data_IF_839313057134
#
_entry.id   IF_839313057134
#
_cell.length_a   1.000
_cell.length_b   1.000
_cell.length_c   1.000
_cell.angle_alpha   90.00
_cell.angle_beta   90.00
_cell.angle_gamma   90.00
#
_symmetry.space_group_name_H-M   'P 1'
#
loop_
_entity.id
_entity.type
_entity.pdbx_description
1 polymer ?
#
# COMPACT_ATOMS: atom_id res chain seq x y z
N UNK A 1 -14.44 22.55 -17.36
CA UNK A 1 -14.18 21.15 -16.64
C UNK A 1 -13.48 21.74 -15.32
N UNK A 2 -14.14 21.34 -14.17
CA UNK A 2 -13.52 21.05 -12.64
C UNK A 2 -12.23 20.71 -13.17
N UNK A 3 -11.25 19.84 -12.72
CA UNK A 3 -10.18 19.60 -12.44
C UNK A 3 -10.30 18.16 -11.61
N UNK A 4 -10.29 17.03 -12.14
CA UNK A 4 -10.43 15.40 -11.54
C UNK A 4 -9.87 15.68 -10.23
N UNK A 5 -10.58 15.10 -9.34
CA UNK A 5 -9.47 15.47 -7.65
C UNK A 5 -8.81 14.26 -7.83
N UNK A 6 -7.75 14.34 -7.03
CA UNK A 6 -6.99 13.61 -6.74
C UNK A 6 -6.80 12.38 -6.12
N UNK A 7 -6.49 11.20 -6.45
CA UNK A 7 -6.21 10.03 -6.02
C UNK A 7 -7.03 9.97 -4.40
N UNK A 8 -6.15 10.85 -3.72
CA UNK A 8 -6.33 11.21 -1.73
C UNK A 8 -7.92 11.92 -2.00
N UNK A 9 -7.75 13.02 -2.43
CA UNK A 9 -9.13 13.52 -2.61
C UNK A 9 -10.25 12.66 -2.73
N UNK A 10 -10.27 11.72 -3.84
CA UNK A 10 -10.92 10.31 -3.70
C UNK A 10 -11.73 9.67 -2.69
N UNK A 11 -10.57 9.11 -2.35
CA UNK A 11 -10.55 8.01 -1.24
C UNK A 11 -10.86 8.95 0.15
N UNK A 12 -10.64 10.31 0.53
CA UNK A 12 -11.32 10.78 1.57
C UNK A 12 -12.61 11.05 1.39
N UNK A 13 -12.98 11.33 0.21
CA UNK A 13 -14.64 11.78 -0.18
C UNK A 13 -15.28 10.27 0.13
N UNK A 14 -14.82 9.16 -0.34
CA UNK A 14 -15.38 8.22 -0.29
C UNK A 14 -15.42 7.36 0.96
N UNK A 15 -14.45 7.47 1.87
CA UNK A 15 -14.64 7.08 3.29
C UNK A 15 -15.40 8.48 4.35
N UNK A 16 -15.22 9.64 3.99
CA UNK A 16 -16.31 10.49 4.68
C UNK A 16 -17.75 9.90 4.17
N UNK A 17 -18.34 9.52 3.08
CA UNK A 17 -19.30 9.15 2.28
C UNK A 17 -19.78 7.60 3.30
N UNK A 18 -18.76 6.51 3.38
CA UNK A 18 -18.70 5.70 3.80
C UNK A 18 -19.04 5.75 5.45
N UNK A 19 -18.69 6.50 6.02
CA UNK A 19 -18.55 7.09 7.60
C UNK A 19 -20.11 7.43 8.16
N UNK A 20 -21.33 7.87 7.50
CA UNK A 20 -22.19 8.28 7.80
C UNK A 20 -23.20 7.36 7.96
N UNK A 21 -22.66 5.89 7.08
CA UNK A 21 -23.24 4.30 7.43
C UNK A 21 -22.77 3.41 8.64
N UNK A 22 -21.19 3.49 8.59
CA UNK A 22 -20.52 3.00 9.47
C UNK A 22 -19.66 4.32 10.31
N UNK A 23 -19.90 4.28 11.43
CA UNK A 23 -19.57 5.37 12.62
C UNK A 23 -18.02 4.54 12.59
N UNK A 24 -17.24 5.76 12.87
CA UNK A 24 -15.44 5.27 12.55
C UNK A 24 -15.23 4.95 14.49
N UNK A 25 -14.40 3.77 14.54
CA UNK A 25 -14.52 3.38 15.95
C UNK A 25 -13.03 4.31 16.63
N UNK A 26 -12.80 5.03 17.27
CA UNK A 26 -11.85 5.83 17.72
C UNK A 26 -10.45 4.50 17.28
N UNK A 27 -8.87 5.29 17.85
CA UNK A 27 -7.87 4.53 17.43
C UNK A 27 -7.70 4.06 18.85
N UNK A 28 -7.49 3.09 19.13
CA UNK A 28 -6.31 2.05 20.33
C UNK A 28 -5.64 2.42 20.47
N UNK A 29 -4.75 1.88 19.15
CA UNK A 29 -2.81 2.41 19.55
C UNK A 29 -2.45 2.53 17.99
N UNK A 30 -1.24 3.37 17.59
CA UNK A 30 -0.06 3.13 17.04
C UNK A 30 0.66 2.43 17.15
N UNK A 31 1.01 1.35 16.60
CA UNK A 31 2.09 0.39 16.62
C UNK A 31 3.03 0.69 15.68
N UNK A 32 4.21 1.35 16.37
CA UNK A 32 5.62 1.77 15.54
C UNK A 32 6.65 0.71 15.38
N UNK A 33 7.29 0.32 14.53
CA UNK A 33 8.25 -0.79 13.94
C UNK A 33 9.24 -0.76 14.90
N UNK A 34 10.13 -1.66 15.21
CA UNK A 34 11.53 -1.97 16.15
C UNK A 34 12.15 -1.91 15.06
N UNK A 35 13.50 -1.93 14.69
CA UNK A 35 14.81 -2.31 13.97
C UNK A 35 15.06 -3.25 14.90
N UNK A 36 15.42 -4.43 14.37
CA UNK A 36 15.90 -5.62 15.00
C UNK A 36 17.39 -4.57 15.57
N UNK A 37 17.88 -5.15 16.24
CA UNK A 37 19.41 -5.11 16.62
C UNK A 37 20.45 -5.57 15.71
N UNK A 38 20.60 -6.65 15.12
CA UNK A 38 21.07 -7.05 14.10
C UNK A 38 20.82 -7.13 12.67
N UNK A 39 20.82 -6.84 11.64
CA UNK A 39 20.55 -6.61 9.94
C UNK A 39 20.92 -8.15 9.45
N UNK A 40 19.53 -8.29 9.03
CA UNK A 40 19.58 -9.88 8.12
C UNK A 40 18.22 -11.07 9.22
N UNK A 41 17.90 -10.49 10.30
CA UNK A 41 16.93 -11.19 11.20
C UNK A 41 15.78 -11.13 10.53
N UNK A 42 15.16 -12.56 10.81
CA UNK A 42 13.74 -12.29 10.22
C UNK A 42 12.71 -10.90 10.87
N UNK A 43 11.82 -10.50 10.34
CA UNK A 43 11.15 -9.24 10.48
C UNK A 43 11.85 -8.39 10.17
N UNK A 44 13.18 -7.93 9.86
CA UNK A 44 13.55 -6.90 8.62
C UNK A 44 12.92 -6.09 7.81
N UNK A 45 12.37 -6.86 6.76
CA UNK A 45 11.50 -6.32 5.89
C UNK A 45 9.96 -5.54 6.44
N UNK A 46 9.35 -6.53 8.06
CA UNK A 46 8.31 -6.24 8.69
C UNK A 46 8.81 -4.46 9.20
N UNK A 47 9.80 -4.40 9.88
CA UNK A 47 10.20 -3.18 10.19
C UNK A 47 10.27 -2.35 9.61
N UNK A 48 9.48 -2.22 8.22
CA UNK A 48 9.29 -1.57 7.30
C UNK A 48 8.11 -0.39 7.76
N UNK A 49 7.13 -0.89 8.73
CA UNK A 49 5.67 -0.81 8.36
C UNK A 49 5.21 -0.18 9.93
N UNK A 50 4.20 0.64 9.56
CA UNK A 50 3.65 1.05 11.39
C UNK A 50 2.22 0.47 10.95
N UNK A 51 1.53 0.58 11.90
CA UNK A 51 -0.12 0.12 11.72
C UNK A 51 -0.77 1.09 13.09
N UNK A 52 -2.07 1.33 12.29
CA UNK A 52 -2.97 2.13 13.01
C UNK A 52 -3.93 0.90 13.78
N UNK A 53 -4.62 0.51 15.00
CA UNK A 53 -5.35 -0.32 15.55
C UNK A 53 -6.54 0.30 16.14
N UNK A 54 -7.76 -0.08 15.26
CA UNK A 54 -9.05 0.86 15.95
C UNK A 54 -9.47 0.03 17.35
N UNK A 55 -10.40 0.50 18.09
CA UNK A 55 -11.16 0.15 19.13
C UNK A 55 -11.92 -1.44 18.87
N UNK A 56 -12.54 -1.34 17.60
CA UNK A 56 -13.56 -2.95 17.21
C UNK A 56 -12.20 -3.85 16.45
N UNK A 57 -10.81 -3.66 16.80
CA UNK A 57 -9.92 -4.91 16.04
C UNK A 57 -9.96 -4.29 14.41
N UNK A 58 -10.10 -3.50 13.52
CA UNK A 58 -9.84 -3.12 12.66
C UNK A 58 -8.23 -2.57 12.89
N UNK A 59 -7.28 -3.23 11.35
CA UNK A 59 -6.02 -2.88 11.46
C UNK A 59 -5.94 -2.04 9.87
N UNK A 60 -5.04 -1.21 10.14
CA UNK A 60 -4.34 -0.31 8.63
C UNK A 60 -2.97 -0.72 8.99
N UNK A 61 -2.01 -1.06 8.06
CA UNK A 61 -0.65 -0.95 7.50
C UNK A 61 -0.07 0.29 7.09
N UNK A 62 1.12 0.90 7.00
CA UNK A 62 1.96 1.93 6.28
C UNK A 62 2.81 2.10 6.03
N UNK A 63 3.47 2.18 5.32
CA UNK A 63 4.89 1.96 4.62
C UNK A 63 5.90 3.11 5.37
N UNK A 64 6.99 3.17 6.15
CA UNK A 64 7.77 4.52 6.79
C UNK A 64 9.13 4.33 6.71
N UNK A 65 9.64 3.74 5.67
CA UNK A 65 11.07 4.21 5.74
C UNK A 65 11.21 5.21 3.68
N UNK A 66 10.23 5.76 3.69
CA UNK A 66 10.50 7.18 2.56
C UNK A 66 11.13 8.30 3.14
N UNK A 67 12.15 8.13 2.85
CA UNK A 67 13.12 9.49 3.55
C UNK A 67 13.46 9.51 4.87
N UNK A 68 13.24 10.33 5.80
CA UNK A 68 13.16 10.18 7.31
C UNK A 68 12.01 10.49 8.03
N UNK A 69 11.32 9.45 7.57
CA UNK A 69 9.59 9.18 8.02
C UNK A 69 9.36 8.41 9.12
N UNK A 70 10.31 7.32 9.03
CA UNK A 70 10.30 6.20 10.24
C UNK A 70 10.93 7.03 11.44
N UNK A 71 11.99 7.61 11.08
CA UNK A 71 13.08 8.39 12.50
C UNK A 71 12.16 9.81 13.04
N UNK A 72 11.28 10.53 12.13
CA UNK A 72 10.60 11.22 12.50
C UNK A 72 9.45 10.46 13.04
N UNK A 73 8.60 9.39 13.50
CA UNK A 73 7.72 9.03 13.29
C UNK A 73 8.17 8.25 15.26
N UNK A 74 9.13 7.98 15.19
CA UNK A 74 9.73 7.12 16.46
C UNK A 74 10.51 8.33 17.18
N UNK A 75 10.69 9.71 16.75
CA UNK A 75 10.88 11.06 17.64
C UNK A 75 9.69 11.46 18.29
N UNK A 76 8.81 11.57 17.48
CA UNK A 76 7.41 12.02 17.75
C UNK A 76 6.39 10.82 18.64
N UNK A 77 6.97 9.85 18.60
CA UNK A 77 6.06 8.99 19.18
C UNK A 77 6.84 8.94 20.56
N UNK A 78 8.46 8.52 20.98
CA UNK A 78 8.86 8.95 21.64
C UNK A 78 8.44 10.17 22.83
N UNK A 79 8.65 11.12 22.01
CA UNK A 79 8.37 12.64 22.46
C UNK A 79 7.10 13.01 23.39
N UNK A 80 6.07 11.68 22.90
CA UNK A 80 4.60 11.83 23.62
C UNK A 80 3.98 12.81 22.36
N UNK A 81 4.71 13.54 20.92
CA UNK A 81 4.03 14.37 20.55
C UNK A 81 2.37 13.36 19.94
N UNK A 82 2.73 12.28 19.62
CA UNK A 82 1.26 11.72 19.07
C UNK A 82 0.51 10.64 20.14
N UNK A 83 -0.42 11.60 20.46
CA UNK A 83 -0.77 10.97 21.87
C UNK A 83 -2.46 10.14 20.39
N UNK A 84 -2.27 8.99 20.24
CA UNK A 84 -3.28 9.05 19.07
C UNK A 84 -4.70 8.05 19.77
N UNK A 85 -4.13 7.84 20.71
CA UNK A 85 -5.12 7.02 21.60
C UNK A 85 -6.50 7.71 21.66
N UNK A 86 -7.76 7.04 21.21
CA UNK A 86 -8.80 7.86 21.54
C UNK A 86 -9.06 8.83 20.29
N UNK A 87 -8.29 9.13 19.45
CA UNK A 87 -8.01 10.29 18.06
C UNK A 87 -9.02 9.54 17.25
N UNK A 88 -9.81 10.65 16.37
CA UNK A 88 -10.60 10.16 15.38
C UNK A 88 -9.83 9.89 14.09
N UNK A 89 -9.60 8.61 13.47
CA UNK A 89 -9.01 8.13 12.02
C UNK A 89 -9.78 8.75 11.05
N UNK A 90 -10.65 9.20 11.08
CA UNK A 90 -10.91 10.12 9.97
C UNK A 90 -10.72 11.72 9.84
N UNK A 91 -10.12 11.96 11.22
CA UNK A 91 -9.38 13.37 11.16
C UNK A 91 -8.03 12.80 10.66
N UNK A 92 -7.17 12.01 11.21
CA UNK A 92 -6.05 11.32 10.69
C UNK A 92 -5.77 11.40 8.97
N UNK A 93 -6.80 10.58 8.76
CA UNK A 93 -6.84 10.25 7.24
C UNK A 93 -6.81 11.84 6.32
N UNK A 94 -7.11 12.55 6.75
CA UNK A 94 -6.61 13.63 6.04
C UNK A 94 -5.72 14.37 5.91
N UNK A 95 -4.47 13.93 6.24
CA UNK A 95 -2.93 13.81 6.52
C UNK A 95 -2.86 13.19 4.89
N UNK A 96 -3.41 12.48 4.46
CA UNK A 96 -3.35 11.78 3.07
C UNK A 96 -3.37 13.20 2.33
N UNK A 97 -4.08 13.82 2.28
CA UNK A 97 -4.08 14.89 1.05
C UNK A 97 -3.21 16.44 1.28
N UNK A 98 -1.73 16.31 1.29
CA UNK A 98 -1.10 17.35 1.30
C UNK A 98 0.12 17.43 3.11
N UNK A 99 -0.35 16.15 3.52
CA UNK A 99 0.54 16.14 5.28
C UNK A 99 1.88 15.79 4.90
N UNK A 100 3.14 16.23 6.09
CA UNK A 100 4.05 15.75 5.94
C UNK A 100 4.30 14.36 5.79
N UNK A 101 5.64 13.45 5.79
CA UNK A 101 5.91 12.29 5.29
C UNK A 101 5.30 11.12 6.56
N UNK A 102 5.44 11.52 7.60
CA UNK A 102 5.11 11.45 8.66
C UNK A 102 3.36 11.18 8.94
N UNK A 103 2.40 12.48 8.92
CA UNK A 103 1.18 12.41 8.72
C UNK A 103 0.56 11.98 7.44
N UNK A 104 1.24 11.82 6.61
CA UNK A 104 0.68 10.68 5.29
C UNK A 104 0.65 9.42 5.66
N UNK A 105 2.00 9.21 6.26
CA UNK A 105 2.35 7.48 6.88
C UNK A 105 0.98 7.24 8.09
N UNK A 106 0.75 8.15 8.59
CA UNK A 106 -0.63 7.88 10.10
C UNK A 106 -1.87 7.44 9.18
N UNK A 107 -2.02 8.64 8.31
CA UNK A 107 -3.06 8.68 7.29
C UNK A 107 -3.85 7.51 6.53
N UNK A 108 -2.44 7.13 5.80
CA UNK A 108 -2.69 6.21 5.55
C UNK A 108 -2.80 4.71 5.93
N UNK A 109 -2.53 4.65 7.44
CA UNK A 109 -2.86 3.43 8.12
C UNK A 109 -4.49 3.87 8.65
N UNK A 110 -4.53 5.07 9.01
CA UNK A 110 -5.88 5.27 9.20
C UNK A 110 -6.67 4.93 7.79
N UNK A 111 -6.73 5.04 7.21
CA UNK A 111 -7.41 4.87 6.14
C UNK A 111 -7.61 3.20 5.66
N UNK A 112 -6.46 2.37 5.80
CA UNK A 112 -7.10 0.89 5.81
C UNK A 112 -7.27 0.38 7.11
N UNK A 113 -7.08 0.92 8.28
CA UNK A 113 -7.47 0.55 9.33
C UNK A 113 -9.18 0.86 9.23
N UNK A 114 -9.59 1.72 8.77
CA UNK A 114 -10.87 2.45 8.46
C UNK A 114 -11.83 1.56 7.57
N UNK A 115 -10.72 0.85 6.34
CA UNK A 115 -11.28 -0.15 5.47
C UNK A 115 -11.51 -1.05 6.34
N UNK A 116 -11.12 -2.00 7.16
CA UNK A 116 -10.60 -3.46 7.73
C UNK A 116 -11.97 -2.97 8.37
N UNK A 117 -12.09 -2.20 9.22
CA UNK A 117 -13.37 -2.21 10.24
C UNK A 117 -14.08 -2.39 9.59
N UNK A 118 -14.66 -1.53 8.31
CA UNK A 118 -16.24 -1.63 7.63
C UNK A 118 -16.04 -2.76 6.84
N UNK A 119 -15.19 -3.98 5.97
CA UNK A 119 -15.04 -4.91 5.33
C UNK A 119 -15.54 -6.00 6.73
N UNK A 120 -15.03 -6.01 7.87
CA UNK A 120 -14.97 -7.05 9.01
C UNK A 120 -17.19 -6.50 9.51
N UNK A 121 -17.27 -5.84 9.31
CA UNK A 121 -18.95 -5.08 9.92
C UNK A 121 -19.66 -6.08 8.77
N UNK A 122 -19.75 -5.36 7.14
CA UNK A 122 -20.23 -5.98 6.70
C UNK A 122 -20.08 -7.56 6.12
N UNK A 123 -19.02 -7.83 6.69
CA UNK A 123 -19.00 -9.55 6.04
C UNK A 123 -17.94 -9.83 5.10
N UNK A 124 -17.49 -8.98 4.47
CA UNK A 124 -16.51 -8.79 3.09
C UNK A 124 -15.01 -9.63 3.83
N UNK A 125 -14.85 -10.36 2.63
CA UNK A 125 -13.45 -10.80 2.90
C UNK A 125 -12.88 -10.95 1.61
N UNK A 126 -12.01 -10.16 1.46
CA UNK A 126 -11.15 -10.29 0.19
C UNK A 126 -10.41 -11.61 -0.11
N UNK A 127 -10.62 -11.53 -1.57
CA UNK A 127 -9.77 -13.22 -2.07
C UNK A 127 -8.22 -12.73 -1.56
N UNK A 128 -8.08 -14.34 -1.23
CA UNK A 128 -6.62 -14.55 -0.96
C UNK A 128 -5.44 -14.52 -1.84
N UNK A 129 -4.50 -13.81 -1.75
CA UNK A 129 -3.32 -14.01 -2.70
C UNK A 129 -2.46 -14.73 -2.91
N UNK A 130 -2.06 -16.04 -3.50
CA UNK A 130 -1.21 -16.78 -3.39
C UNK A 130 0.28 -16.67 -3.30
N UNK A 131 0.88 -15.24 -3.42
CA UNK A 131 2.03 -14.50 -3.36
C UNK A 131 1.89 -12.81 -3.04
N UNK A 132 2.95 -12.56 -2.96
CA UNK A 132 2.86 -10.97 -2.18
C UNK A 132 3.17 -10.09 -3.78
N UNK A 133 2.88 -10.51 -5.39
CA UNK A 133 2.55 -9.39 -5.88
C UNK A 133 1.22 -9.77 -6.89
N UNK A 134 0.20 -10.30 -6.15
CA UNK A 134 -1.63 -10.47 -6.44
C UNK A 134 -1.58 -11.14 -7.58
N UNK A 135 -0.90 -12.25 -7.57
CA UNK A 135 -0.95 -13.01 -8.72
C UNK A 135 -1.01 -12.94 -10.04
N UNK A 136 -0.59 -11.77 -10.38
CA UNK A 136 -0.49 -11.02 -11.68
C UNK A 136 0.08 -11.90 -12.76
N UNK A 137 -0.38 -12.54 -13.72
CA UNK A 137 0.16 -13.41 -14.37
C UNK A 137 0.98 -12.87 -15.94
N UNK A 138 2.18 -13.60 -16.15
CA UNK A 138 2.75 -12.81 -17.12
C UNK A 138 3.38 -14.01 -18.31
N UNK A 139 3.23 -13.59 -19.52
CA UNK A 139 3.37 -14.09 -20.85
C UNK A 139 5.08 -13.67 -21.74
N UNK A 140 5.73 -14.18 -22.08
CA UNK A 140 6.54 -13.75 -23.39
C UNK A 140 6.44 -12.41 -23.78
N UNK A 141 4.82 -12.26 -24.18
CA UNK A 141 4.72 -11.43 -25.00
C UNK A 141 4.53 -10.13 -23.93
N UNK A 142 4.70 -10.26 -22.68
CA UNK A 142 4.40 -8.97 -22.05
C UNK A 142 5.88 -7.92 -21.94
N UNK A 143 5.26 -6.98 -21.97
CA UNK A 143 6.52 -6.04 -21.80
C UNK A 143 6.13 -5.58 -20.05
N UNK A 144 6.44 -5.97 -19.28
CA UNK A 144 6.46 -5.54 -17.83
C UNK A 144 6.56 -4.09 -17.22
N UNK A 145 6.26 -3.21 -17.17
CA UNK A 145 6.93 -1.84 -16.48
C UNK A 145 6.42 -1.95 -14.36
N UNK A 146 8.14 -2.33 -14.17
CA UNK A 146 7.92 -2.39 -12.12
C UNK A 146 8.03 -1.31 -11.99
N UNK A 147 7.54 -0.31 -10.97
CA UNK A 147 7.39 1.16 -10.13
C UNK A 147 7.74 0.50 -8.76
N UNK A 148 8.86 0.89 -8.30
CA UNK A 148 9.70 0.40 -7.02
C UNK A 148 10.24 -1.65 -7.73
N UNK A 149 11.30 -1.58 -6.62
CA UNK A 149 12.00 -2.91 -7.21
C UNK A 149 11.77 -3.92 -6.65
N UNK A 150 11.04 -5.39 -7.14
CA UNK A 150 10.93 -6.04 -6.36
C UNK A 150 11.33 -7.27 -7.22
N UNK A 151 12.24 -7.58 -6.81
CA UNK A 151 13.16 -9.04 -6.79
C UNK A 151 12.79 -10.35 -7.37
N UNK A 152 11.59 -11.02 -6.44
CA UNK A 152 10.93 -11.83 -6.87
C UNK A 152 9.95 -11.50 -8.30
N UNK A 153 9.71 -10.15 -8.64
CA UNK A 153 9.40 -9.92 -10.23
C UNK A 153 10.17 -9.99 -10.89
N UNK A 154 11.72 -9.71 -11.03
CA UNK A 154 12.55 -10.04 -12.02
C UNK A 154 12.28 -11.11 -12.45
N UNK A 155 12.92 -12.09 -11.19
CA UNK A 155 12.96 -13.53 -11.59
C UNK A 155 11.84 -13.78 -12.79
N UNK A 156 10.50 -13.88 -12.16
CA UNK A 156 9.39 -14.22 -12.86
C UNK A 156 9.55 -13.88 -14.53
N UNK A 157 10.09 -12.44 -14.61
CA UNK A 157 9.33 -12.08 -16.23
C UNK A 157 11.03 -12.63 -16.52
N UNK A 158 12.30 -12.97 -16.24
CA UNK A 158 12.90 -13.47 -16.70
C UNK A 158 12.71 -15.47 -17.09
N UNK A 159 11.93 -15.95 -16.34
CA UNK A 159 11.60 -17.26 -16.37
C UNK A 159 10.02 -17.29 -17.50
N UNK A 160 9.02 -15.98 -17.57
CA UNK A 160 8.36 -15.70 -18.70
C UNK A 160 9.20 -16.03 -20.11
N UNK A 161 10.37 -14.94 -19.98
CA UNK A 161 10.94 -14.77 -21.44
C UNK A 161 10.38 -13.47 -21.81
N UNK A 162 9.21 -12.63 -20.69
CA UNK A 162 9.35 -11.52 -21.09
C UNK A 162 9.88 -10.36 -21.15
N UNK A 163 9.80 -9.17 -21.25
CA UNK A 163 10.65 -7.87 -21.37
C UNK A 163 10.46 -7.21 -19.81
N UNK A 164 11.46 -6.38 -19.23
CA UNK A 164 11.00 -5.25 -17.89
C UNK A 164 11.62 -4.15 -18.26
N UNK A 165 11.04 -2.81 -17.64
CA UNK A 165 11.39 -2.05 -17.69
C UNK A 165 11.40 -1.40 -16.21
N UNK A 166 12.34 -1.13 -15.19
CA UNK A 166 11.98 -0.89 -13.96
C UNK A 166 11.72 0.93 -13.77
N UNK A 167 11.21 1.19 -12.89
CA UNK A 167 11.18 2.92 -12.83
C UNK A 167 11.31 3.04 -11.48
N UNK A 168 12.54 3.71 -11.20
CA UNK A 168 12.77 3.78 -9.52
C UNK A 168 12.66 5.35 -9.25
N UNK A 169 12.30 6.07 -7.91
CA UNK A 169 12.52 7.08 -7.94
C UNK A 169 14.18 7.54 -6.98
N UNK A 170 14.80 6.68 -6.25
CA UNK A 170 16.15 6.88 -6.22
C UNK A 170 17.10 6.60 -6.69
N UNK A 171 18.21 7.28 -7.42
CA UNK A 171 19.27 7.48 -8.20
C UNK A 171 20.39 6.32 -7.24
N UNK A 172 20.80 6.50 -6.19
CA UNK A 172 21.28 6.06 -5.53
C UNK A 172 20.97 4.10 -5.79
N UNK A 173 19.63 4.26 -5.77
CA UNK A 173 18.86 2.19 -5.92
C UNK A 173 18.97 2.36 -7.21
N UNK A 174 18.50 3.03 -8.25
CA UNK A 174 18.99 2.56 -9.74
C UNK A 174 20.53 2.26 -10.01
N UNK A 175 21.88 2.96 -8.93
CA UNK A 175 23.05 2.75 -9.15
C UNK A 175 23.17 0.89 -9.18
N UNK A 176 22.88 0.88 -7.77
CA UNK A 176 23.17 -0.52 -6.93
C UNK A 176 22.62 -1.70 -7.74
N UNK A 177 21.03 -1.57 -8.01
CA UNK A 177 20.20 -2.77 -8.54
C UNK A 177 21.10 -2.85 -9.74
N UNK A 178 21.34 -1.88 -10.80
CA UNK A 178 22.16 -1.39 -12.25
C UNK A 178 23.66 -2.63 -11.94
N UNK A 179 24.15 -2.32 -11.18
CA UNK A 179 25.49 -3.27 -10.72
C UNK A 179 24.50 -4.41 -10.74
N UNK A 180 23.59 -5.08 -9.74
CA UNK A 180 23.14 -6.35 -9.41
C UNK A 180 22.19 -7.21 -10.33
N UNK A 181 21.49 -6.18 -11.16
CA UNK A 181 21.14 -6.84 -12.29
C UNK A 181 21.19 -6.20 -13.80
N UNK A 182 22.75 -6.42 -14.05
CA UNK A 182 23.08 -5.99 -14.90
C UNK A 182 22.13 -5.54 -16.50
N UNK A 183 21.49 -6.81 -16.43
CA UNK A 183 20.63 -7.53 -17.85
C UNK A 183 19.46 -6.16 -17.69
N UNK A 184 18.96 -5.80 -16.80
CA UNK A 184 17.73 -5.42 -16.42
C UNK A 184 17.32 -3.88 -16.67
N UNK A 185 16.57 -3.30 -17.86
CA UNK A 185 16.75 -1.83 -17.82
C UNK A 185 15.98 -1.23 -16.50
N UNK A 186 16.90 -0.50 -15.57
CA UNK A 186 16.13 0.22 -14.49
C UNK A 186 16.63 1.97 -14.95
N UNK A 187 15.50 2.46 -14.36
CA UNK A 187 15.96 4.19 -14.84
C UNK A 187 15.35 4.94 -13.45
N UNK A 188 15.19 6.01 -14.18
CA UNK A 188 14.65 7.10 -13.09
C UNK A 188 13.20 7.59 -14.25
N UNK A 189 13.43 7.55 -15.68
CA UNK A 189 12.37 8.22 -16.51
C UNK A 189 11.35 7.22 -16.47
N UNK A 190 9.70 7.70 -15.84
CA UNK A 190 9.14 7.11 -15.80
C UNK A 190 8.25 7.09 -17.38
N UNK A 191 8.96 8.16 -18.44
CA UNK A 191 8.39 7.57 -19.51
C UNK A 191 8.97 6.30 -20.51
N UNK A 192 9.37 5.38 -19.40
CA UNK A 192 9.89 4.10 -20.39
C UNK A 192 8.70 3.22 -20.02
N UNK A 193 7.89 3.43 -18.65
CA UNK A 193 6.63 3.21 -18.70
C UNK A 193 5.48 3.06 -19.97
N UNK A 194 5.92 3.75 -21.03
CA UNK A 194 4.64 4.13 -22.25
C UNK A 194 4.67 2.75 -22.79
N UNK A 195 5.59 2.02 -23.45
CA UNK A 195 5.45 0.75 -24.19
C UNK A 195 5.27 -0.52 -23.03
N UNK A 196 4.91 -0.15 -21.92
CA UNK A 196 4.52 -1.55 -21.04
C UNK A 196 3.31 -2.00 -21.14
N UNK A 197 2.64 -2.77 -21.37
CA UNK A 197 1.05 -3.19 -21.85
C UNK A 197 0.81 -4.16 -20.09
N UNK A 198 1.38 -4.64 -19.07
CA UNK A 198 1.12 -4.71 -17.68
C UNK A 198 2.24 -4.00 -17.04
N UNK A 199 2.01 -3.35 -15.88
CA UNK A 199 2.64 -2.76 -14.74
C UNK A 199 1.96 -3.17 -13.85
N UNK A 200 2.94 -3.21 -13.10
CA UNK A 200 3.25 -3.73 -11.22
C UNK A 200 3.56 -2.52 -10.38
N UNK A 201 3.33 -1.99 -9.48
CA UNK A 201 3.71 -0.61 -8.57
C UNK A 201 3.27 -0.74 -7.19
N UNK A 202 4.16 -0.54 -6.42
CA UNK A 202 4.39 -0.45 -5.17
C UNK A 202 3.46 0.51 -4.40
N UNK A 203 2.96 0.24 -3.66
CA UNK A 203 1.51 1.10 -2.46
C UNK A 203 2.36 2.02 -2.41
N UNK A 204 3.28 2.35 -2.09
CA UNK A 204 4.19 3.83 -1.64
C UNK A 204 3.90 4.66 -2.47
N UNK A 205 3.18 4.42 -3.87
CA UNK A 205 2.71 5.69 -4.93
C UNK A 205 1.57 6.25 -4.02
N UNK A 206 0.73 6.07 -3.16
CA UNK A 206 -0.06 6.49 -2.28
C UNK A 206 0.16 7.25 -1.34
N UNK A 207 1.73 7.19 -0.86
CA UNK A 207 2.29 8.10 0.13
C UNK A 207 2.99 9.52 -0.57
N UNK A 208 3.69 8.96 -1.57
CA UNK A 208 4.40 10.30 -1.99
C UNK A 208 3.82 10.43 -3.19
N UNK A 209 2.39 10.85 -3.67
CA UNK A 209 1.46 11.16 -4.58
C UNK A 209 2.37 11.02 -5.90
N UNK A 210 2.23 9.74 -6.49
CA UNK A 210 2.88 10.02 -7.36
C UNK A 210 2.14 8.84 -8.26
N UNK A 211 1.13 7.66 -7.99
CA UNK A 211 0.31 7.34 -8.35
C UNK A 211 -0.26 7.76 -9.82
N UNK A 212 -1.08 9.02 -10.05
CA UNK A 212 -1.49 9.27 -10.92
C UNK A 212 -0.65 10.04 -11.96
N UNK A 213 0.63 10.13 -11.54
CA UNK A 213 1.49 10.12 -12.72
C UNK A 213 2.30 9.31 -13.26
N UNK A 214 2.35 7.90 -12.84
CA UNK A 214 2.49 6.88 -13.15
C UNK A 214 1.79 6.36 -13.88
N UNK A 215 0.15 6.46 -13.58
CA UNK A 215 -0.76 5.93 -14.58
C UNK A 215 -0.60 6.44 -15.73
N UNK A 216 -0.77 8.17 -15.88
CA UNK A 216 -0.35 8.77 -17.05
C UNK A 216 1.00 8.17 -17.71
N UNK A 217 1.82 8.03 -17.19
CA UNK A 217 2.76 7.60 -17.81
C UNK A 217 2.81 6.28 -18.61
N UNK A 218 1.96 5.39 -18.28
CA UNK A 218 1.37 3.95 -18.75
C UNK A 218 0.51 3.70 -19.32
N UNK A 219 0.31 4.89 -20.70
CA UNK A 219 -0.83 4.73 -21.54
C UNK A 219 -1.31 3.06 -22.01
N UNK A 220 -0.68 2.64 -22.54
CA UNK A 220 -0.38 1.29 -23.49
C UNK A 220 -0.59 -0.09 -22.09
N UNK A 221 -1.13 0.24 -20.92
CA UNK A 221 -1.16 -0.87 -20.15
C UNK A 221 -2.45 -0.83 -20.00
N UNK A 222 -2.79 -2.12 -20.03
CA UNK A 222 -3.99 -3.02 -20.36
C UNK A 222 -4.39 -3.62 -18.40
N UNK A 223 -3.24 -4.16 -17.63
CA UNK A 223 -3.24 -4.21 -16.55
C UNK A 223 -2.17 -3.69 -15.53
N UNK A 224 -2.82 -3.07 -14.38
CA UNK A 224 -2.31 -1.98 -14.02
C UNK A 224 -2.35 -2.48 -12.52
N UNK A 225 -1.55 -3.49 -11.44
CA UNK A 225 -1.29 -3.47 -10.36
C UNK A 225 -0.68 -2.39 -9.10
N UNK A 226 -1.42 -2.41 -7.90
CA UNK A 226 -0.77 -1.79 -7.10
C UNK A 226 -1.11 -2.59 -5.69
N UNK A 227 0.42 -2.87 -5.49
CA UNK A 227 0.96 -3.98 -4.29
C UNK A 227 1.25 -3.26 -3.29
N UNK A 228 1.45 -4.16 -1.98
CA UNK A 228 2.04 -3.46 -0.86
C UNK A 228 1.18 -4.16 0.33
N UNK A 229 1.77 -4.12 1.40
CA UNK A 229 1.13 -4.26 2.49
C UNK A 229 0.06 -2.85 2.90
N UNK A 230 0.57 -1.84 2.60
CA UNK A 230 -0.37 -0.74 2.53
C UNK A 230 -0.85 -0.23 1.78
N UNK A 231 -1.73 -1.47 0.64
CA UNK A 231 -2.93 -1.11 -0.10
C UNK A 231 -3.72 -1.65 0.44
N UNK A 232 -4.36 -1.19 1.86
CA UNK A 232 -5.30 -2.11 2.46
C UNK A 232 -6.85 -1.71 2.37
N UNK A 233 -6.93 -0.47 1.15
CA UNK A 233 -7.96 0.26 1.18
C UNK A 233 -9.22 0.02 -0.02
N UNK A 234 -10.64 0.78 0.00
CA UNK A 234 -11.19 0.97 -0.70
C UNK A 234 -10.69 0.73 -2.04
N UNK A 235 -10.82 -0.05 -2.98
CA UNK A 235 -10.27 0.06 -4.25
C UNK A 235 -10.78 0.78 -5.42
N UNK A 236 -11.80 1.63 -5.25
CA UNK A 236 -12.90 1.81 -5.83
C UNK A 236 -12.40 3.82 -6.88
N UNK A 237 -11.62 4.31 -5.80
CA UNK A 237 -11.28 5.65 -6.30
C UNK A 237 -9.96 5.03 -7.46
N UNK A 238 -8.98 3.94 -6.93
CA UNK A 238 -8.02 3.52 -7.76
C UNK A 238 -8.05 2.84 -9.14
N UNK A 239 -9.71 1.95 -9.03
CA UNK A 239 -10.65 1.59 -10.63
C UNK A 239 -11.07 2.29 -11.03
N UNK A 240 -11.38 3.30 -10.90
CA UNK A 240 -12.10 4.18 -11.36
C UNK A 240 -10.61 5.13 -12.28
N UNK A 241 -9.44 5.01 -12.32
CA UNK A 241 -8.53 5.93 -12.92
C UNK A 241 -7.40 4.76 -13.55
N UNK A 242 -8.06 3.46 -13.63
CA UNK A 242 -7.32 2.47 -14.79
C UNK A 242 -6.45 1.81 -13.91
N UNK A 243 -6.35 1.76 -12.53
CA UNK A 243 -6.10 0.29 -11.60
C UNK A 243 -6.89 -0.82 -12.25
N UNK A 244 -6.31 -2.02 -11.82
CA UNK A 244 -7.24 -3.32 -12.54
C UNK A 244 -6.89 -4.27 -11.33
N UNK A 245 -6.20 -4.08 -10.29
CA UNK A 245 -5.81 -5.17 -9.40
C UNK A 245 -5.10 -3.87 -8.15
N UNK A 246 -5.63 -4.53 -6.71
CA UNK A 246 -5.25 -4.12 -5.95
C UNK A 246 -4.94 -4.84 -4.78
N UNK A 247 -3.36 -5.22 -4.72
CA UNK A 247 -3.32 -6.65 -4.21
C UNK A 247 -2.49 -5.96 -2.39
N UNK A 248 -2.66 -6.28 -1.11
CA UNK A 248 -2.93 -5.69 0.24
C UNK A 248 -2.35 -6.99 1.13
N UNK A 249 -2.39 -6.76 2.30
CA UNK A 249 -2.50 -7.27 3.63
C UNK A 249 -3.06 -7.14 4.50
N UNK A 250 -3.77 -8.36 5.10
CA UNK A 250 -4.53 -7.44 6.14
C UNK A 250 -4.41 -8.77 7.61
N UNK A 251 -4.70 -7.96 8.53
CA UNK A 251 -4.03 -8.61 9.78
C UNK A 251 -5.46 -9.35 10.23
N UNK A 252 -4.85 -10.62 10.55
CA UNK A 252 -5.80 -11.92 10.59
C UNK A 252 -5.82 -12.19 12.35
N UNK A 253 -4.87 -12.07 12.72
CA UNK A 253 -4.06 -12.33 14.05
C UNK A 253 -3.93 -10.94 14.78
N UNK A 254 -4.42 -10.53 15.91
CA UNK A 254 -4.27 -8.87 15.99
C UNK A 254 -3.63 -9.09 17.40
N UNK A 255 -3.63 -10.11 18.27
CA UNK A 255 -2.75 -10.56 19.04
C UNK A 255 -1.45 -10.71 19.01
N UNK A 256 -1.12 -11.46 18.19
CA UNK A 256 0.37 -12.49 17.58
C UNK A 256 0.68 -11.09 16.84
N UNK A 257 0.17 -10.14 15.94
CA UNK A 257 0.95 -8.82 15.64
C UNK A 257 1.06 -7.89 16.32
N UNK A 258 0.45 -7.85 17.27
CA UNK A 258 0.72 -6.90 18.00
C UNK A 258 1.95 -6.83 19.21
N UNK A 259 1.86 -8.52 19.04
CA UNK A 259 3.25 -8.73 20.32
C UNK A 259 4.47 -9.16 19.43
N UNK A 260 4.54 -9.47 18.07
CA UNK A 260 5.72 -9.75 16.90
C UNK A 260 6.01 -7.74 16.74
N UNK A 261 5.15 -7.06 16.50
CA UNK A 261 5.65 -5.34 16.28
C UNK A 261 6.05 -4.88 17.79
N UNK A 262 5.67 -5.57 18.65
CA UNK A 262 6.16 -4.99 20.23
C UNK A 262 7.79 -5.44 20.55
N UNK A 263 8.17 -6.34 19.69
CA UNK A 263 10.14 -7.02 19.34
C UNK A 263 10.31 -6.98 18.28
N UNK A 264 9.94 -6.33 17.36
CA UNK A 264 10.48 -6.56 15.84
C UNK A 264 10.98 -7.49 15.63
N UNK A 265 9.65 -8.91 15.80
CA UNK A 265 9.66 -9.90 14.86
C UNK A 265 8.78 -9.91 13.61
N UNK A 266 9.03 -10.89 12.84
CA UNK A 266 8.19 -10.88 11.88
C UNK A 266 6.99 -10.87 11.83
N UNK A 267 5.53 -10.28 11.70
CA UNK A 267 4.45 -10.60 11.50
C UNK A 267 3.54 -11.11 11.02
N UNK A 268 4.36 -11.86 10.04
CA UNK A 268 3.79 -12.47 8.54
C UNK A 268 3.22 -14.12 9.11
N UNK A 269 2.74 -14.42 10.16
CA UNK A 269 1.74 -15.25 10.39
C UNK A 269 0.66 -14.67 10.93
N UNK A 270 0.88 -13.60 11.69
CA UNK A 270 -0.34 -12.78 12.13
C UNK A 270 -0.94 -12.29 11.05
N UNK A 271 -0.81 -12.46 9.51
CA UNK A 271 -1.33 -11.36 8.71
C UNK A 271 -1.83 -12.82 7.24
N UNK A 272 -2.40 -11.96 6.63
CA UNK A 272 -3.29 -12.67 4.72
C UNK A 272 -2.87 -11.50 3.58
N UNK A 273 -1.99 -11.97 3.00
CA UNK A 273 -2.10 -11.15 1.45
C UNK A 273 -3.70 -11.89 0.66
N UNK A 274 -3.99 -10.57 0.20
CA UNK A 274 -5.41 -10.76 -0.68
C UNK A 274 -4.88 -10.07 -1.97
N UNK A 275 -5.45 -10.26 -2.90
CA UNK A 275 -5.63 -9.30 -4.11
C UNK A 275 -7.12 -9.41 -4.48
N UNK A 276 -7.66 -8.04 -5.30
CA UNK A 276 -9.11 -7.90 -5.53
C UNK A 276 -9.04 -6.80 -6.79
N UNK A 277 -9.20 -7.89 -8.09
CA UNK A 277 -9.57 -7.54 -9.58
C UNK A 277 -10.80 -6.88 -9.49
N UNK A 278 -10.40 -5.76 -9.99
CA UNK A 278 -11.59 -4.92 -10.98
C UNK A 278 -12.55 -5.31 -11.05
N UNK A 279 -12.56 -6.15 -12.29
CA UNK A 279 -13.84 -7.38 -12.93
C UNK A 279 -14.46 -7.39 -11.86
N UNK A 280 -14.23 -8.28 -10.72
CA UNK A 280 -14.37 -9.03 -9.82
C UNK A 280 -15.40 -8.31 -8.51
N UNK A 281 -14.77 -7.11 -8.23
CA UNK A 281 -15.32 -6.22 -7.12
C UNK A 281 -16.72 -5.30 -7.44
N UNK A 282 -17.39 -5.97 -6.33
CA UNK A 282 -18.94 -5.37 -6.28
C UNK A 282 -18.96 -4.04 -5.98
N UNK A 283 -17.74 -2.95 -5.93
CA UNK A 283 -18.38 -1.70 -5.35
C UNK A 283 -18.44 -2.12 -3.59
N UNK A 284 -17.92 -0.40 -3.41
CA UNK A 284 -18.03 0.11 -2.05
C UNK A 284 -19.73 0.75 -1.31
N UNK A 285 -20.13 0.56 -2.52
CA UNK A 285 -21.69 1.27 -2.44
C UNK A 285 -22.69 -0.12 -2.01
N UNK A 286 -22.17 -1.09 -2.64
CA UNK A 286 -22.70 -2.57 -2.90
C UNK A 286 -22.69 -3.24 -1.44
N UNK A 287 -21.58 -3.29 -1.03
CA UNK A 287 -21.00 -3.54 0.15
C UNK A 287 -21.54 -3.03 0.86
N UNK A 288 -21.78 -1.81 1.10
CA UNK A 288 -22.09 -0.74 2.21
C UNK A 288 -23.54 -0.66 2.58
N UNK A 289 -24.49 -1.19 1.71
CA UNK A 289 -25.43 -0.73 1.32
C UNK A 289 -25.91 0.30 0.86
N UNK A 290 -25.66 1.15 -0.25
CA UNK A 290 -25.82 2.44 -0.78
C UNK A 290 -26.00 2.28 -2.04
N UNK A 291 -26.31 1.30 -2.06
CA UNK A 291 -26.75 0.50 -3.73
C UNK A 291 -28.39 1.02 -4.18
#
# INVERSE_FOLDING_TARGET
MNPTPSIASAILSQLAAIAQLHPAPRVRRLHVPRRPDTAGVAGEHDAEFCAIELEDGGFGLSYVLLGDTLAALLRAHGGGDLPLKGADPLVLAQGLAGGSAVERAIALAAVNALTDSVWRRVGYEPPPAGNSLGDVQLTAQDHLGMIGFFPPLVKRVAEAGGRLSVVEMNAEMVARQRERFPNVHITLDRADLAPCNVVVGTSTMLLNDTLDAMLAAAPNAKRFAVIGPSAGLWPDALFERGVTLLGGTRVTDPQAFSDAMAVGASWSEATRKFAIARDSWPGWRTLTGLA
#
